data_IF_193831237812
#
_entry.id   IF_193831237812
#
_cell.length_a   1.000
_cell.length_b   1.000
_cell.length_c   1.000
_cell.angle_alpha   90.00
_cell.angle_beta   90.00
_cell.angle_gamma   90.00
#
_symmetry.space_group_name_H-M   'P 1'
#
loop_
_entity.id
_entity.type
_entity.pdbx_description
1 polymer ?
#
# COMPACT_ATOMS: atom_id res chain seq x y z
N UNK A 1 7.22 13.46 10.98
CA UNK A 1 7.27 11.93 11.63
C UNK A 1 6.13 10.91 11.16
N UNK A 2 6.73 9.51 10.85
CA UNK A 2 6.35 8.60 10.02
C UNK A 2 5.75 7.72 11.13
N UNK A 3 4.60 7.13 11.19
CA UNK A 3 3.85 5.98 11.77
C UNK A 3 2.45 5.38 10.56
N UNK A 4 2.56 3.76 10.87
CA UNK A 4 1.63 3.27 9.81
C UNK A 4 0.32 2.97 10.92
N UNK A 5 0.21 3.10 11.85
CA UNK A 5 -1.11 3.21 12.56
C UNK A 5 -2.32 3.75 12.05
N UNK A 6 -2.17 4.56 11.36
CA UNK A 6 -3.64 5.35 10.60
C UNK A 6 -4.04 4.79 9.46
N UNK A 7 -2.76 3.67 8.60
CA UNK A 7 -3.09 2.92 7.66
C UNK A 7 -3.70 1.52 7.71
N UNK A 8 -2.94 1.18 8.76
CA UNK A 8 -3.48 0.06 9.59
C UNK A 8 -4.68 -0.06 9.97
N UNK A 9 -5.08 0.66 10.75
CA UNK A 9 -6.44 0.86 11.67
C UNK A 9 -7.78 1.28 10.18
N UNK A 10 -7.45 2.11 9.24
CA UNK A 10 -7.94 2.17 8.18
C UNK A 10 -8.59 1.08 7.81
N UNK A 11 -7.49 -0.06 7.42
CA UNK A 11 -7.63 -1.76 6.86
C UNK A 11 -8.22 -2.47 7.75
N UNK A 12 -7.80 -2.15 8.85
CA UNK A 12 -8.84 -3.20 10.39
C UNK A 12 -10.48 -2.84 10.16
N UNK A 13 -10.64 -1.32 9.77
CA UNK A 13 -12.42 -0.89 9.30
C UNK A 13 -12.91 -1.45 8.10
N UNK A 14 -11.90 -1.47 6.85
CA UNK A 14 -12.28 -2.21 6.31
C UNK A 14 -13.07 -3.09 5.89
N UNK A 15 -11.62 -4.37 6.88
CA UNK A 15 -12.06 -5.98 7.12
C UNK A 15 -13.19 -6.11 8.00
N UNK A 16 -13.89 -5.01 8.75
CA UNK A 16 -15.09 -5.28 9.34
C UNK A 16 -16.26 -4.82 8.78
N UNK A 17 -16.08 -3.62 7.73
CA UNK A 17 -16.92 -3.13 6.83
C UNK A 17 -17.14 -4.49 6.01
N UNK A 18 -16.48 -4.88 5.42
CA UNK A 18 -17.05 -5.89 4.34
C UNK A 18 -17.27 -7.29 4.74
N UNK A 19 -17.51 -7.56 6.07
CA UNK A 19 -18.25 -8.67 7.13
C UNK A 19 -17.44 -9.26 7.26
N UNK A 20 -15.58 -9.35 8.01
CA UNK A 20 -14.44 -10.02 8.27
C UNK A 20 -14.06 -11.23 6.46
N UNK A 21 -14.20 -10.43 5.84
CA UNK A 21 -13.73 -11.08 4.52
C UNK A 21 -12.16 -11.10 4.89
N UNK A 22 -11.24 -11.73 4.91
CA UNK A 22 -9.60 -11.91 3.99
C UNK A 22 -9.08 -10.46 3.87
N UNK A 23 -8.21 -9.97 3.77
CA UNK A 23 -7.61 -9.22 3.82
C UNK A 23 -5.85 -9.19 3.38
N UNK A 24 -5.48 -8.56 2.11
CA UNK A 24 -4.06 -8.44 2.70
C UNK A 24 -4.07 -6.55 2.15
N UNK A 25 -3.19 -6.27 3.21
CA UNK A 25 -2.69 -5.02 3.39
C UNK A 25 -0.96 -4.48 2.75
N UNK A 26 -1.05 -4.07 1.68
CA UNK A 26 0.02 -3.76 1.60
C UNK A 26 0.91 -1.99 1.32
N UNK A 27 2.04 -1.98 2.36
CA UNK A 27 2.22 -0.67 2.83
C UNK A 27 3.75 -0.81 2.27
N UNK A 28 3.90 0.38 0.94
CA UNK A 28 5.18 0.97 0.31
C UNK A 28 6.07 2.23 1.09
N UNK A 29 6.91 1.78 1.51
CA UNK A 29 7.73 2.77 2.32
C UNK A 29 8.94 3.19 2.28
N UNK A 30 9.76 4.29 2.03
CA UNK A 30 10.96 4.82 1.85
C UNK A 30 11.83 4.74 3.27
N UNK A 31 11.57 4.49 4.41
CA UNK A 31 11.88 4.58 5.72
C UNK A 31 11.44 3.67 6.71
N UNK A 32 11.84 3.70 7.87
CA UNK A 32 11.72 2.82 8.91
C UNK A 32 10.52 4.10 9.78
N UNK A 33 9.38 3.58 10.50
CA UNK A 33 9.06 4.30 11.36
C UNK A 33 9.59 5.00 12.46
N UNK A 34 8.82 6.62 12.61
CA UNK A 34 10.10 7.76 13.73
C UNK A 34 10.51 7.54 14.50
N UNK A 35 11.78 7.44 14.91
CA UNK A 35 12.75 6.32 15.81
C UNK A 35 12.71 8.06 16.70
N UNK A 36 12.88 8.12 18.26
CA UNK A 36 13.20 9.70 18.53
C UNK A 36 14.32 9.21 18.80
N UNK A 37 14.81 10.45 18.76
CA UNK A 37 16.42 10.74 18.58
C UNK A 37 17.01 10.85 20.00
N UNK A 38 16.37 10.42 20.88
CA UNK A 38 16.84 10.64 22.17
C UNK A 38 16.53 9.52 23.19
N UNK A 39 15.69 8.28 22.45
CA UNK A 39 15.60 6.59 22.83
C UNK A 39 16.70 6.12 22.95
N UNK A 40 17.55 5.73 23.62
CA UNK A 40 18.10 3.99 23.73
C UNK A 40 17.75 2.92 22.76
N UNK A 41 18.82 2.42 22.57
CA UNK A 41 18.31 1.39 21.45
C UNK A 41 17.12 0.35 21.70
N UNK A 42 16.53 0.44 23.09
CA UNK A 42 15.86 -0.29 23.90
C UNK A 42 14.26 0.00 23.65
N UNK A 43 13.96 1.18 23.64
CA UNK A 43 12.96 2.05 24.15
C UNK A 43 12.14 2.57 22.77
N UNK A 44 11.13 2.24 22.75
CA UNK A 44 10.51 2.54 21.71
C UNK A 44 10.10 3.84 21.39
N UNK A 45 9.86 4.46 20.17
CA UNK A 45 9.30 6.09 20.02
C UNK A 45 8.08 5.78 19.94
N UNK A 46 7.09 7.02 20.65
CA UNK A 46 5.32 6.66 20.71
C UNK A 46 5.08 6.61 18.86
N UNK A 47 5.69 6.84 17.71
CA UNK A 47 5.34 6.20 16.61
C UNK A 47 5.13 4.99 16.46
N UNK A 48 6.20 4.36 17.25
CA UNK A 48 6.73 2.68 17.14
C UNK A 48 6.07 1.80 17.88
N UNK A 49 4.83 2.41 19.26
CA UNK A 49 4.25 2.14 19.99
C UNK A 49 3.25 2.21 19.10
N UNK A 50 3.08 3.18 18.57
CA UNK A 50 1.38 3.41 17.89
C UNK A 50 1.17 2.27 17.05
N UNK A 51 2.29 2.02 16.18
CA UNK A 51 2.49 0.90 15.38
C UNK A 51 2.24 -0.06 15.51
N UNK A 52 2.61 -0.73 16.80
CA UNK A 52 2.70 -1.74 17.52
C UNK A 52 1.48 -2.19 17.53
N UNK A 53 1.07 -1.05 18.42
CA UNK A 53 -0.58 -1.37 19.17
C UNK A 53 -1.67 -1.22 17.71
N UNK A 54 -1.92 -0.75 16.75
CA UNK A 54 -2.45 -1.03 15.27
C UNK A 54 -1.97 -2.32 14.91
N UNK A 55 -1.00 -3.30 14.82
CA UNK A 55 -0.43 -4.24 14.39
C UNK A 55 -1.17 -5.49 15.51
N UNK A 56 -1.00 -4.98 16.89
CA UNK A 56 -1.89 -6.17 17.36
C UNK A 56 -3.02 -6.33 17.40
N UNK A 57 -3.97 -5.42 17.49
CA UNK A 57 -4.94 -4.90 17.41
C UNK A 57 -5.23 -5.35 15.60
N UNK A 58 -4.79 -5.64 14.58
CA UNK A 58 -5.03 -6.08 13.53
C UNK A 58 -4.83 -7.64 13.66
N UNK A 59 -3.99 -8.21 14.88
CA UNK A 59 -4.33 -9.55 14.39
C UNK A 59 -5.24 -10.46 15.42
N UNK A 60 -6.24 -9.56 15.78
CA UNK A 60 -7.46 -10.06 16.04
C UNK A 60 -8.67 -9.80 15.34
N UNK A 61 -8.26 -9.60 13.84
CA UNK A 61 -9.08 -9.52 12.20
C UNK A 61 -8.59 -10.41 11.41
N UNK A 62 -9.13 -10.68 10.65
CA UNK A 62 -8.95 -11.45 8.83
C UNK A 62 -7.80 -10.50 8.01
N UNK A 63 -7.11 -9.78 8.95
CA UNK A 63 -5.86 -9.18 7.88
C UNK A 63 -4.81 -9.35 8.36
N UNK A 64 -3.89 -9.55 6.93
CA UNK A 64 -2.46 -9.98 6.67
C UNK A 64 -1.75 -8.36 6.70
N UNK A 65 -0.71 -8.47 7.10
CA UNK A 65 0.47 -6.97 6.84
C UNK A 65 1.15 -6.93 6.01
N UNK A 66 1.84 -6.90 4.81
CA UNK A 66 3.17 -6.58 4.18
C UNK A 66 3.97 -5.42 4.42
N UNK A 67 4.63 -4.78 4.53
CA UNK A 67 5.66 -3.84 4.54
C UNK A 67 6.89 -3.93 3.39
N UNK A 68 6.53 -3.08 2.52
CA UNK A 68 7.92 -3.16 1.45
C UNK A 68 8.39 -2.01 1.35
N UNK A 69 9.70 -2.43 1.95
CA UNK A 69 10.73 -1.09 1.87
C UNK A 69 11.62 -0.70 0.65
N UNK A 70 11.32 0.42 0.07
CA UNK A 70 11.54 0.96 -0.91
C UNK A 70 13.20 1.86 -0.45
N UNK A 71 13.59 2.38 -1.42
CA UNK A 71 15.34 2.94 -1.19
C UNK A 71 16.16 2.60 -0.21
N UNK A 72 17.12 3.18 0.46
CA UNK A 72 18.21 2.90 0.90
C UNK A 72 17.89 2.46 2.24
N UNK A 73 17.20 2.62 3.11
CA UNK A 73 16.85 2.24 4.56
C UNK A 73 17.19 2.86 5.26
N UNK A 74 17.82 2.79 6.57
CA UNK A 74 18.26 1.18 7.05
C UNK A 74 16.84 0.35 7.12
N UNK A 75 16.93 -0.91 7.09
CA UNK A 75 15.78 -1.65 7.29
C UNK A 75 16.46 -3.03 8.53
N UNK A 76 17.46 -3.10 9.07
CA UNK A 76 17.57 -3.42 10.31
C UNK A 76 16.51 -3.62 11.49
N UNK A 77 15.95 -2.75 11.24
CA UNK A 77 15.08 -2.43 12.75
C UNK A 77 13.62 -2.92 12.76
N UNK A 78 13.55 -2.72 11.25
CA UNK A 78 12.17 -3.60 10.67
C UNK A 78 12.28 -4.81 10.77
N UNK A 79 13.21 -5.73 10.82
CA UNK A 79 13.36 -6.88 10.53
C UNK A 79 13.55 -7.05 12.22
N UNK A 80 14.09 -6.52 13.33
CA UNK A 80 14.00 -6.69 14.43
C UNK A 80 12.60 -5.91 14.79
N UNK A 81 11.58 -5.46 14.34
CA UNK A 81 10.51 -4.92 14.36
C UNK A 81 9.46 -6.10 14.70
N UNK A 82 9.15 -6.90 14.01
CA UNK A 82 8.50 -8.56 14.05
C UNK A 82 9.11 -9.36 15.12
N UNK A 83 10.66 -8.97 15.66
CA UNK A 83 10.69 -9.99 16.76
C UNK A 83 9.98 -9.22 18.41
N UNK A 84 9.59 -7.67 17.97
CA UNK A 84 9.36 -6.81 19.03
C UNK A 84 7.99 -6.94 19.31
N UNK A 85 6.92 -7.35 18.62
CA UNK A 85 5.54 -7.29 18.58
C UNK A 85 4.82 -8.57 19.96
N UNK A 86 4.61 -7.95 20.97
CA UNK A 86 4.33 -9.26 21.72
C UNK A 86 2.81 -9.07 21.86
N UNK A 87 2.36 -10.59 21.93
CA UNK A 87 1.05 -11.06 22.01
C UNK A 87 -0.24 -10.81 21.07
N UNK A 88 0.32 -10.95 19.66
CA UNK A 88 -0.26 -11.52 18.63
C UNK A 88 -1.24 -12.32 18.73
N UNK A 89 -2.28 -12.46 18.20
CA UNK A 89 -3.17 -13.93 18.26
C UNK A 89 -2.67 -14.89 17.07
N UNK A 90 -2.08 -13.96 15.75
CA UNK A 90 -1.10 -15.25 15.25
C UNK A 90 -0.41 -13.63 14.40
N UNK A 91 0.99 -14.66 13.55
CA UNK A 91 1.55 -13.78 12.92
C UNK A 91 1.02 -12.76 11.89
N UNK A 92 0.80 -11.49 12.09
CA UNK A 92 0.00 -11.16 10.52
C UNK A 92 0.96 -9.66 9.88
N UNK A 93 2.09 -9.87 10.05
CA UNK A 93 3.32 -8.98 9.81
C UNK A 93 4.46 -9.62 9.13
N UNK A 94 4.84 -8.99 7.90
CA UNK A 94 5.75 -9.55 6.92
C UNK A 94 6.68 -8.06 6.40
N UNK A 95 7.87 -8.35 6.51
CA UNK A 95 8.54 -7.34 5.95
C UNK A 95 9.27 -8.01 4.59
N UNK A 96 9.09 -7.01 3.73
CA UNK A 96 10.00 -7.03 2.48
C UNK A 96 11.24 -5.67 1.73
N UNK A 97 12.35 -6.37 1.57
CA UNK A 97 13.34 -5.44 1.45
C UNK A 97 13.42 -5.35 -0.39
N UNK A 98 12.55 -4.61 -0.71
CA UNK A 98 12.26 -4.56 -2.51
C UNK A 98 13.59 -3.95 -3.19
N UNK A 99 14.59 -2.65 -2.30
CA UNK A 99 15.13 -2.34 -3.13
C UNK A 99 16.92 -2.99 -2.84
N UNK A 100 16.49 -3.83 -1.96
CA UNK A 100 17.54 -5.28 -2.20
C UNK A 100 17.77 -6.22 -2.91
N UNK A 101 16.24 -7.06 -3.08
CA UNK A 101 15.52 -7.84 -3.91
C UNK A 101 15.95 -7.06 -5.63
N UNK A 102 15.73 -6.08 -5.93
CA UNK A 102 16.29 -5.82 -7.35
C UNK A 102 17.15 -5.01 -7.51
N UNK A 103 18.35 -5.06 -6.80
CA UNK A 103 19.64 -4.78 -6.69
C UNK A 103 20.26 -6.04 -7.05
N UNK A 104 19.80 -7.22 -7.38
CA UNK A 104 20.72 -8.52 -7.36
C UNK A 104 20.54 -8.40 -8.79
N UNK A 105 21.56 -9.42 -9.55
CA UNK A 105 22.27 -9.45 -10.91
C UNK A 105 21.96 -10.73 -11.22
N UNK A 106 20.49 -10.60 -11.23
CA UNK A 106 19.45 -11.35 -11.98
C UNK A 106 18.33 -11.20 -12.98
N UNK A 107 18.09 -11.93 -13.73
CA UNK A 107 17.27 -11.37 -15.28
C UNK A 107 15.76 -10.60 -14.31
N UNK A 108 15.32 -9.55 -14.52
CA UNK A 108 14.10 -9.08 -14.49
C UNK A 108 13.04 -9.50 -13.58
N UNK A 109 12.28 -11.03 -14.75
CA UNK A 109 11.51 -11.76 -14.36
C UNK A 109 11.82 -12.45 -12.96
N UNK A 110 13.09 -12.75 -12.98
CA UNK A 110 13.54 -13.79 -11.27
C UNK A 110 13.31 -12.76 -10.52
N UNK A 111 13.18 -11.32 -10.57
CA UNK A 111 13.25 -10.26 -9.34
C UNK A 111 11.92 -10.20 -9.07
N UNK A 112 11.02 -10.27 -9.90
CA UNK A 112 9.80 -9.98 -9.64
C UNK A 112 9.11 -11.26 -8.93
N UNK A 113 9.85 -12.57 -9.75
CA UNK A 113 9.03 -13.93 -8.92
C UNK A 113 9.75 -14.22 -7.64
N UNK A 114 11.12 -13.52 -7.28
CA UNK A 114 11.41 -13.28 -5.66
C UNK A 114 10.79 -12.23 -5.12
N UNK A 115 10.41 -11.30 -5.54
CA UNK A 115 9.85 -10.68 -4.80
C UNK A 115 8.28 -11.07 -4.35
N UNK A 116 7.68 -11.58 -5.69
CA UNK A 116 6.58 -12.14 -5.33
C UNK A 116 6.48 -13.25 -3.99
N UNK A 117 7.62 -13.81 -3.85
CA UNK A 117 7.52 -14.97 -3.32
C UNK A 117 7.96 -14.27 -1.90
N UNK A 118 8.75 -13.73 -1.56
CA UNK A 118 8.85 -12.97 -0.70
C UNK A 118 7.85 -12.32 0.20
N UNK A 119 6.68 -11.56 -0.84
CA UNK A 119 5.66 -10.40 0.06
C UNK A 119 4.48 -11.83 -0.08
N UNK A 120 4.18 -12.89 -0.34
CA UNK A 120 3.40 -13.67 -0.85
C UNK A 120 3.52 -15.01 0.35
N UNK A 121 4.86 -15.25 0.63
CA UNK A 121 5.30 -16.78 1.37
C UNK A 121 4.80 -17.05 2.75
N UNK A 122 4.27 -16.21 3.03
CA UNK A 122 3.25 -16.22 5.00
C UNK A 122 1.89 -15.92 4.58
N UNK A 123 1.24 -15.86 3.51
CA UNK A 123 -0.15 -15.13 3.98
C UNK A 123 -1.04 -16.51 3.52
N UNK A 124 -0.62 -17.95 2.82
CA UNK A 124 -1.46 -18.95 3.09
C UNK A 124 -1.14 -19.58 4.49
N UNK A 125 -0.55 -19.45 4.96
CA UNK A 125 0.06 -19.48 6.41
C UNK A 125 -1.01 -18.69 7.81
N UNK A 126 -0.58 -17.60 7.20
CA UNK A 126 -1.31 -16.67 7.88
C UNK A 126 -3.15 -16.81 7.83
N UNK A 127 -3.69 -16.94 6.64
CA UNK A 127 -4.73 -17.60 6.37
C UNK A 127 -4.96 -18.48 7.02
N UNK A 128 -4.30 -19.68 7.00
CA UNK A 128 -4.77 -20.51 7.57
C UNK A 128 -4.62 -20.22 9.56
N UNK A 129 -4.14 -19.59 10.11
CA UNK A 129 -4.23 -19.29 11.36
C UNK A 129 -5.86 -18.35 11.59
N UNK A 130 -5.61 -17.79 10.49
CA UNK A 130 -7.45 -17.04 10.62
C UNK A 130 -8.44 -17.71 10.78
N UNK A 131 -8.45 -18.74 9.72
CA UNK A 131 -9.17 -20.02 9.71
C UNK A 131 -9.79 -20.98 10.97
N UNK A 132 -8.40 -21.16 11.66
CA UNK A 132 -8.16 -21.85 13.08
C UNK A 132 -8.47 -21.61 14.06
N UNK A 133 -8.56 -19.90 13.73
CA UNK A 133 -9.10 -19.01 14.82
C UNK A 133 -10.28 -18.71 14.81
N UNK A 134 -11.21 -19.06 13.70
CA UNK A 134 -12.48 -18.75 13.76
C UNK A 134 -13.30 -17.13 13.54
N UNK A 135 -12.04 -16.13 13.14
CA UNK A 135 -11.93 -14.96 12.78
C UNK A 135 -12.56 -14.49 11.63
N UNK A 136 -12.47 -15.69 11.08
CA UNK A 136 -13.01 -15.56 9.44
C UNK A 136 -14.78 -15.52 9.15
N UNK A 137 -15.25 -14.19 8.57
CA UNK A 137 -16.63 -13.89 8.15
C UNK A 137 -16.99 -13.19 9.65
N UNK A 138 -16.27 -13.24 10.53
CA UNK A 138 -16.98 -12.87 11.57
C UNK A 138 -16.79 -10.94 11.87
N UNK A 139 -17.21 -10.25 12.53
CA UNK A 139 -17.25 -9.12 13.16
C UNK A 139 -17.17 -8.86 14.43
N UNK A 140 -15.79 -8.19 14.75
CA UNK A 140 -15.65 -8.04 15.99
C UNK A 140 -16.41 -6.88 17.12
N UNK A 141 -16.85 -5.74 15.39
CA UNK A 141 -17.42 -4.69 16.12
C UNK A 141 -16.50 -3.54 17.47
N UNK A 142 -15.15 -4.25 17.06
CA UNK A 142 -13.88 -2.93 17.82
C UNK A 142 -13.20 -2.14 16.85
N UNK A 143 -13.71 -1.83 15.93
CA UNK A 143 -12.69 -1.54 15.25
C UNK A 143 -13.03 0.36 15.53
N UNK A 144 -12.33 0.89 15.15
CA UNK A 144 -12.57 2.64 15.26
C UNK A 144 -12.96 2.82 13.54
N UNK A 145 -14.21 3.50 13.83
CA UNK A 145 -14.30 4.13 12.12
C UNK A 145 -13.42 4.99 11.72
N UNK A 146 -12.87 4.59 10.88
CA UNK A 146 -11.66 5.97 9.74
C UNK A 146 -12.41 6.46 8.78
N UNK A 147 -12.19 7.98 8.73
CA UNK A 147 -12.61 8.57 7.90
C UNK A 147 -11.73 8.85 6.73
N UNK A 148 -11.36 8.21 6.05
CA UNK A 148 -9.66 8.71 4.80
C UNK A 148 -10.43 10.24 4.35
N UNK A 149 -9.10 11.44 5.01
CA UNK A 149 -9.49 12.76 4.49
C UNK A 149 -9.35 12.61 2.76
N UNK A 150 -10.25 13.32 2.34
CA UNK A 150 -9.98 13.55 0.78
C UNK A 150 -8.60 14.17 0.20
N UNK A 151 -8.17 12.91 -1.02
CA UNK A 151 -6.54 13.63 -1.49
C UNK A 151 -6.45 15.07 -1.21
N UNK A 152 -5.29 15.65 -1.13
CA UNK A 152 -5.19 16.77 -0.86
C UNK A 152 -5.16 17.44 -2.88
N UNK A 153 -6.23 18.75 -2.69
CA UNK A 153 -6.27 18.92 -4.16
C UNK A 153 -4.95 19.47 -4.87
N UNK A 154 -5.05 19.12 -5.95
CA UNK A 154 -3.74 19.78 -6.83
C UNK A 154 -3.00 21.01 -6.81
N UNK A 155 -1.88 20.98 -6.05
CA UNK A 155 -1.58 22.78 -5.97
C UNK A 155 -1.22 23.60 -7.25
N UNK A 156 -2.69 24.32 -7.01
CA UNK A 156 -3.34 25.63 -7.57
C UNK A 156 -2.22 26.51 -7.70
N UNK A 157 -1.42 26.87 -8.08
CA UNK A 157 0.17 27.91 -8.41
C UNK A 157 -1.35 28.76 -8.53
N UNK A 158 -1.88 29.85 -7.58
CA UNK A 158 -2.01 30.94 -7.52
C UNK A 158 -1.89 31.59 -8.76
N UNK A 159 -2.31 31.63 -9.72
CA UNK A 159 -2.52 32.56 -11.07
C UNK A 159 -1.72 33.90 -10.90
N UNK A 160 -0.83 34.06 -10.71
CA UNK A 160 0.11 35.31 -10.72
C UNK A 160 -0.68 36.18 -11.43
N UNK A 161 -1.55 36.87 -11.09
CA UNK A 161 -2.33 37.68 -11.67
C UNK A 161 -1.04 38.72 -12.83
N UNK A 162 -1.19 38.38 -14.05
CA UNK A 162 0.00 38.91 -15.11
C UNK A 162 -0.66 39.66 -15.37
N UNK A 163 -0.51 41.64 -15.95
CA UNK A 163 -1.15 42.63 -16.40
C UNK A 163 -1.55 42.28 -17.81
N UNK A 164 -2.92 42.94 -18.05
CA UNK A 164 -3.45 43.05 -19.49
C UNK A 164 -2.92 42.75 -20.57
N UNK A 165 -2.75 42.01 -21.74
CA UNK A 165 -1.61 42.01 -22.56
C UNK A 165 -2.21 43.38 -23.57
N UNK A 166 -0.90 43.87 -24.35
CA UNK A 166 -1.54 44.89 -25.02
C UNK A 166 -1.75 44.42 -26.25
N UNK A 167 -2.55 44.77 -27.35
CA UNK A 167 -2.71 44.22 -28.77
C UNK A 167 -1.66 44.08 -29.40
N UNK A 168 -1.37 42.71 -30.56
CA UNK A 168 -0.96 42.58 -31.22
C UNK A 168 -1.75 41.09 -31.92
N UNK A 169 -1.82 41.42 -33.20
CA UNK A 169 -2.42 40.34 -34.17
C UNK A 169 -1.34 39.14 -34.80
N UNK A 170 -0.71 38.13 -34.39
CA UNK A 170 -0.60 36.81 -35.33
C UNK A 170 -1.59 35.50 -34.88
N UNK A 171 -1.69 34.68 -36.19
CA UNK A 171 -2.33 33.49 -36.32
C UNK A 171 -1.95 32.38 -35.57
N UNK A 172 -2.76 31.49 -35.40
CA UNK A 172 -2.98 30.30 -34.56
C UNK A 172 -1.90 29.26 -34.60
N UNK A 173 -0.46 29.21 -34.33
CA UNK A 173 0.60 28.33 -34.28
C UNK A 173 -0.39 27.23 -33.01
N UNK A 174 -0.99 25.91 -33.99
CA UNK A 174 -1.18 24.92 -32.60
C UNK A 174 -0.24 24.48 -31.45
N UNK A 175 -0.42 24.90 -30.48
CA UNK A 175 0.39 24.82 -29.05
C UNK A 175 0.91 23.27 -28.68
N UNK A 176 2.01 23.13 -29.21
CA UNK A 176 2.37 20.99 -29.27
C UNK A 176 2.38 20.96 -27.92
N UNK A 177 2.45 22.14 -26.80
CA UNK A 177 2.37 21.92 -24.95
C UNK A 177 1.23 21.28 -24.83
N UNK A 178 0.08 21.07 -25.51
CA UNK A 178 -1.27 21.04 -24.53
C UNK A 178 -1.33 19.45 -24.91
N UNK A 179 -0.58 18.26 -25.74
CA UNK A 179 -0.38 17.31 -26.19
C UNK A 179 0.32 16.28 -25.03
N UNK A 180 1.25 17.07 -24.09
CA UNK A 180 2.04 16.04 -23.39
C UNK A 180 1.18 16.01 -21.90
N UNK A 181 1.29 14.71 -20.83
CA UNK A 181 0.90 14.29 -19.88
C UNK A 181 1.50 15.29 -18.60
N UNK A 182 0.94 16.48 -17.81
CA UNK A 182 1.25 17.27 -16.65
C UNK A 182 2.15 16.91 -15.56
N UNK A 183 2.35 15.59 -15.46
CA UNK A 183 3.10 14.93 -14.68
C UNK A 183 4.34 14.30 -14.90
N UNK A 184 4.47 13.47 -16.38
CA UNK A 184 5.58 12.38 -16.38
C UNK A 184 6.35 13.86 -17.45
N UNK A 185 5.61 15.04 -18.16
CA UNK A 185 6.22 15.16 -19.16
C UNK A 185 7.19 15.29 -20.59
N UNK A 186 6.86 13.71 -20.49
CA UNK A 186 7.88 13.00 -21.53
C UNK A 186 7.04 11.76 -22.46
N UNK A 187 5.79 12.29 -22.47
CA UNK A 187 5.15 11.53 -23.20
C UNK A 187 3.42 12.00 -24.15
N UNK A 188 3.44 12.04 -25.48
CA UNK A 188 1.95 12.47 -26.10
C UNK A 188 0.55 11.36 -25.55
N UNK A 189 -0.29 12.46 -25.32
CA UNK A 189 -1.56 11.56 -25.26
C UNK A 189 -2.33 10.84 -26.24
N UNK A 190 -2.46 9.53 -25.97
CA UNK A 190 -2.72 8.38 -26.71
C UNK A 190 -3.56 8.02 -25.72
N UNK A 191 -4.55 7.75 -26.15
CA UNK A 191 -6.10 7.42 -25.75
C UNK A 191 -6.08 5.43 -25.83
N UNK A 192 -5.68 5.17 -26.55
CA UNK A 192 -5.52 3.51 -26.55
C UNK A 192 -4.33 3.19 -25.44
N UNK A 193 -3.39 3.08 -25.02
CA UNK A 193 -2.49 2.88 -24.28
C UNK A 193 -1.31 3.56 -23.62
N UNK A 194 -1.56 4.61 -23.32
CA UNK A 194 -0.66 5.82 -22.86
C UNK A 194 -1.25 6.47 -21.63
N UNK A 195 -0.06 7.19 -20.78
CA UNK A 195 0.40 7.92 -19.39
C UNK A 195 -0.23 7.05 -17.97
N UNK A 196 -0.69 5.47 -18.10
CA UNK A 196 -0.42 4.97 -16.70
C UNK A 196 -0.84 5.31 -15.59
N UNK A 197 -1.35 6.70 -15.83
CA UNK A 197 -1.91 7.30 -14.53
C UNK A 197 -3.33 6.33 -13.64
N UNK A 198 -3.51 5.04 -14.41
CA UNK A 198 -4.69 4.52 -14.75
C UNK A 198 -4.85 4.48 -12.39
N UNK A 199 -6.19 5.40 -12.91
CA UNK A 199 -7.17 4.75 -11.79
C UNK A 199 -7.90 3.61 -12.17
N UNK A 200 -7.69 2.35 -11.69
CA UNK A 200 -8.11 1.05 -11.28
C UNK A 200 -9.79 1.23 -11.09
N UNK A 201 -10.86 1.81 -11.94
CA UNK A 201 -11.91 0.68 -11.63
C UNK A 201 -12.50 -0.38 -11.76
N UNK A 202 -12.39 -1.58 -10.54
CA UNK A 202 -12.44 -2.56 -10.76
C UNK A 202 -14.69 -2.53 -9.87
N UNK A 203 -15.36 -2.97 -11.36
CA UNK A 203 -16.40 -3.31 -10.77
C UNK A 203 -16.21 -4.79 -10.22
N UNK A 204 -16.87 -5.04 -8.86
CA UNK A 204 -16.66 -6.34 -7.95
C UNK A 204 -17.08 -7.35 -9.26
N UNK A 205 -16.87 -8.60 -9.87
CA UNK A 205 -17.68 -9.41 -10.35
C UNK A 205 -17.63 -10.50 -9.68
N UNK A 206 -18.84 -10.91 -8.79
CA UNK A 206 -19.77 -11.48 -7.66
C UNK A 206 -18.99 -13.33 -8.21
N UNK A 207 -18.06 -14.03 -7.25
CA UNK A 207 -17.65 -15.16 -7.91
C UNK A 207 -19.05 -16.18 -7.96
N UNK A 208 -20.30 -15.52 -8.20
CA UNK A 208 -21.52 -16.68 -8.53
C UNK A 208 -21.57 -16.91 -10.23
N UNK A 209 -20.84 -16.53 -10.71
CA UNK A 209 -20.91 -16.14 -11.93
C UNK A 209 -20.37 -16.87 -13.15
N UNK A 210 -19.25 -17.66 -13.22
CA UNK A 210 -18.27 -18.22 -13.48
C UNK A 210 -19.29 -19.95 -13.58
N UNK A 211 -19.20 -20.65 -14.66
CA UNK A 211 -19.81 -21.71 -15.14
C UNK A 211 -18.46 -23.01 -14.81
N UNK A 212 -18.59 -23.84 -14.43
CA UNK A 212 -17.49 -25.08 -13.76
C UNK A 212 -17.19 -25.51 -14.72
N UNK A 213 -15.73 -25.58 -14.96
CA UNK A 213 -15.04 -26.22 -15.63
C UNK A 213 -14.68 -27.41 -14.97
N UNK A 214 -15.36 -28.67 -16.64
CA UNK A 214 -15.32 -29.75 -15.90
C UNK A 214 -13.42 -30.28 -15.80
N UNK A 215 -13.27 -30.84 -14.76
CA UNK A 215 -12.54 -31.72 -14.51
C UNK A 215 -12.11 -32.91 -15.20
N UNK A 216 -11.45 -32.94 -16.15
CA UNK A 216 -10.68 -34.38 -16.83
C UNK A 216 -9.54 -34.66 -16.40
N UNK A 217 -9.46 -35.60 -16.00
CA UNK A 217 -7.73 -36.53 -15.80
C UNK A 217 -7.39 -36.97 -16.76
N UNK A 218 -6.23 -37.07 -16.88
CA UNK A 218 -5.19 -38.16 -17.34
C UNK A 218 -3.77 -37.58 -17.69
#
# INVERSE_FOLDING_TARGET
PTSYAPVIDAAIDIVESSGGQFHVLVIIADGQVTRSVNTSNNELSPQEEKTINSIVNASSHPLSIVLVGVGDGPWEDMKKFDDKIPARDFDNFQFVNFTEIMSKNTSPDEKEAAFALAALMEIPFQYKAVMELGILGHRTGKAKKVVPRPPPAPYRAAARSEPAPTTVSSSPALDDRTQACPICLTSAKDLAFGCGHMRMWVKGVKLSDMPPKDYQSS
#
